data_IF_933340023817
#
_entry.id   IF_933340023817
#
_cell.length_a   1.000
_cell.length_b   1.000
_cell.length_c   1.000
_cell.angle_alpha   90.00
_cell.angle_beta   90.00
_cell.angle_gamma   90.00
#
_symmetry.space_group_name_H-M   'P 1'
#
loop_
_entity.id
_entity.type
_entity.pdbx_description
1 polymer ?
#
# COMPACT_ATOMS: atom_id res chain seq x y z
N UNK A 1 -2.00 42.09 -25.60
CA UNK A 1 -3.00 42.14 -24.92
C UNK A 1 -3.06 40.59 -23.22
N UNK A 2 -2.33 40.72 -22.46
CA UNK A 2 -2.28 39.82 -21.76
C UNK A 2 -3.70 38.96 -21.08
N UNK A 3 -3.97 37.68 -21.94
CA UNK A 3 -4.97 37.03 -21.04
C UNK A 3 -4.82 36.52 -19.97
N UNK A 4 -4.80 37.31 -19.03
CA UNK A 4 -5.02 36.21 -17.59
C UNK A 4 -5.99 35.46 -16.98
N UNK A 5 -5.69 34.18 -17.43
CA UNK A 5 -6.51 32.86 -17.25
C UNK A 5 -7.23 32.97 -15.90
N UNK A 6 -8.10 33.27 -15.70
CA UNK A 6 -9.04 33.81 -14.06
C UNK A 6 -8.72 32.22 -13.48
N UNK A 7 -7.97 32.00 -12.66
CA UNK A 7 -8.17 30.62 -11.72
C UNK A 7 -9.24 30.35 -11.23
N UNK A 8 -9.66 29.42 -11.38
CA UNK A 8 -11.17 28.40 -11.09
C UNK A 8 -10.91 27.48 -9.99
N UNK A 9 -11.13 27.41 -8.67
CA UNK A 9 -11.39 26.57 -8.15
C UNK A 9 -12.11 25.45 -8.47
N UNK A 10 -12.09 24.51 -8.79
CA UNK A 10 -12.79 22.78 -9.34
C UNK A 10 -13.34 22.45 -7.83
N UNK A 11 -14.88 22.95 -8.04
CA UNK A 11 -15.70 22.50 -6.55
C UNK A 11 -15.86 20.76 -6.91
N UNK A 12 -15.62 20.60 -7.65
CA UNK A 12 -15.84 18.91 -8.15
C UNK A 12 -15.15 18.13 -7.34
N UNK A 13 -14.32 18.48 -7.09
CA UNK A 13 -12.73 17.33 -6.34
C UNK A 13 -13.48 17.08 -4.95
N UNK A 14 -13.41 15.66 -5.13
CA UNK A 14 -13.81 15.22 -3.86
C UNK A 14 -13.37 13.79 -4.16
N UNK A 15 -12.87 13.05 -2.60
CA UNK A 15 -12.13 12.18 -2.78
C UNK A 15 -13.27 11.16 -2.11
N UNK A 16 -13.55 10.31 -2.81
CA UNK A 16 -14.18 8.72 -2.23
C UNK A 16 -13.82 7.67 -2.30
N UNK A 17 -12.60 7.26 -2.85
CA UNK A 17 -12.24 6.28 -2.82
C UNK A 17 -10.31 6.37 -2.45
N UNK A 18 -9.81 5.72 -1.42
CA UNK A 18 -8.46 5.63 -1.06
C UNK A 18 -7.94 4.69 -1.02
N UNK A 19 -6.36 4.01 -1.72
CA UNK A 19 -6.18 3.64 -1.79
C UNK A 19 -4.83 3.45 -0.74
N UNK A 20 -4.26 2.62 0.16
CA UNK A 20 -3.31 2.50 0.81
C UNK A 20 -2.36 1.40 1.08
N UNK A 21 -1.50 1.69 0.03
CA UNK A 21 -0.45 0.73 0.19
C UNK A 21 0.23 0.36 2.01
N UNK A 22 0.06 -0.49 2.56
CA UNK A 22 0.37 -0.93 3.39
C UNK A 22 1.54 -2.39 4.06
N UNK A 23 2.72 -2.36 4.23
CA UNK A 23 3.69 -3.35 4.64
C UNK A 23 3.63 -3.74 6.11
N UNK A 24 3.06 -3.23 6.84
CA UNK A 24 3.20 -3.94 8.18
C UNK A 24 3.76 -2.52 8.74
N UNK A 25 4.52 -1.52 8.12
CA UNK A 25 5.29 -0.42 9.04
C UNK A 25 4.83 0.21 9.96
N UNK A 26 5.10 1.22 10.70
CA UNK A 26 4.63 2.03 11.97
C UNK A 26 4.32 3.22 10.91
N UNK A 27 5.31 3.71 9.64
CA UNK A 27 5.22 4.56 8.81
C UNK A 27 3.65 3.97 7.69
N UNK A 28 3.60 2.94 7.46
CA UNK A 28 2.56 2.62 6.81
C UNK A 28 1.26 2.37 7.93
N UNK A 29 1.52 2.58 9.22
CA UNK A 29 0.25 3.24 9.68
C UNK A 29 -0.25 4.32 9.94
N UNK A 30 1.15 5.05 10.09
CA UNK A 30 0.34 6.45 9.77
C UNK A 30 0.03 6.95 8.82
N UNK A 31 0.38 6.42 7.17
CA UNK A 31 -0.53 6.74 6.17
C UNK A 31 -1.80 6.30 5.83
N UNK A 32 -2.08 4.83 7.02
CA UNK A 32 -3.46 4.56 7.30
C UNK A 32 -4.39 5.57 7.98
N UNK A 33 -3.86 6.37 8.96
CA UNK A 33 -4.21 6.90 10.04
C UNK A 33 -4.61 8.61 9.20
N UNK A 34 -3.49 8.92 8.38
CA UNK A 34 -3.91 10.08 7.39
C UNK A 34 -5.50 9.71 6.49
N UNK A 35 -5.62 8.26 6.22
CA UNK A 35 -6.56 8.53 5.06
C UNK A 35 -8.06 7.87 6.04
N UNK A 36 -7.78 7.47 7.27
CA UNK A 36 -8.84 7.30 8.18
C UNK A 36 -9.29 8.84 8.42
N UNK A 37 -8.54 9.98 8.87
CA UNK A 37 -9.02 11.26 9.24
C UNK A 37 -9.34 11.67 7.30
N UNK A 38 -9.26 11.48 6.49
CA UNK A 38 -9.56 11.71 5.71
C UNK A 38 -11.11 11.32 5.05
N UNK A 39 -11.49 9.67 5.55
CA UNK A 39 -12.41 8.98 5.43
C UNK A 39 -13.41 9.64 5.90
N UNK A 40 -12.52 9.95 7.62
CA UNK A 40 -14.19 10.66 8.22
C UNK A 40 -14.54 12.00 7.51
N UNK A 41 -14.15 12.87 7.09
CA UNK A 41 -14.51 13.96 6.67
C UNK A 41 -15.38 14.30 5.11
N UNK A 42 -14.39 13.19 4.07
CA UNK A 42 -15.22 12.96 2.63
C UNK A 42 -16.05 12.06 2.88
N UNK A 43 -16.42 10.79 4.01
CA UNK A 43 -17.22 9.50 3.37
C UNK A 43 -16.14 8.64 2.44
N UNK A 44 -15.16 8.70 2.40
CA UNK A 44 -14.65 8.20 1.35
C UNK A 44 -14.20 6.42 1.54
N UNK A 45 -14.32 6.05 0.45
CA UNK A 45 -14.08 4.28 1.22
C UNK A 45 -12.33 4.25 0.84
N UNK A 46 -12.24 3.25 1.94
CA UNK A 46 -10.57 2.88 1.91
C UNK A 46 -10.54 1.62 1.51
N UNK A 47 -9.15 0.96 1.04
CA UNK A 47 -8.86 -0.07 0.38
C UNK A 47 -7.71 -0.11 0.37
N UNK A 48 -7.01 -1.04 1.78
CA UNK A 48 -5.60 -1.04 2.08
C UNK A 48 -5.30 -2.21 0.99
N UNK A 49 -4.05 -2.04 0.88
CA UNK A 49 -3.13 -3.28 -0.33
C UNK A 49 -2.22 -3.74 1.09
N UNK A 50 -2.02 -4.90 0.28
CA UNK A 50 -0.49 -5.70 1.20
C UNK A 50 0.14 -6.22 -0.02
N UNK A 51 1.15 -6.32 -0.62
CA UNK A 51 1.90 -7.07 -1.73
C UNK A 51 2.47 -8.06 -1.03
N UNK A 52 2.97 -9.19 -1.17
CA UNK A 52 3.41 -10.55 -0.94
C UNK A 52 4.74 -10.69 -1.79
N UNK A 53 5.83 -10.19 -1.87
CA UNK A 53 6.71 -9.97 -2.63
C UNK A 53 7.53 -11.71 -3.23
N UNK A 54 7.13 -12.27 -4.37
CA UNK A 54 7.43 -13.63 -5.02
C UNK A 54 9.25 -13.82 -4.29
N UNK A 55 9.19 -14.90 -3.37
CA UNK A 55 10.13 -15.25 -2.24
C UNK A 55 10.86 -15.91 -3.84
N UNK A 56 12.40 -15.21 -4.72
CA UNK A 56 13.02 -15.98 -4.34
C UNK A 56 14.17 -16.32 -3.98
N UNK A 57 14.12 -17.38 -3.49
CA UNK A 57 14.82 -18.49 -2.54
C UNK A 57 16.16 -18.49 -3.49
N UNK A 58 17.51 -18.33 -2.79
CA UNK A 58 18.58 -18.13 -3.99
C UNK A 58 18.81 -19.78 -3.81
N UNK A 59 19.39 -20.26 -4.69
CA UNK A 59 19.79 -22.23 -4.66
C UNK A 59 20.49 -22.53 -3.70
N UNK A 60 21.76 -21.27 -3.43
CA UNK A 60 22.76 -21.61 -2.30
C UNK A 60 21.76 -22.09 -0.64
N UNK A 61 20.73 -21.22 -0.88
CA UNK A 61 20.00 -20.90 0.57
C UNK A 61 18.78 -22.02 1.06
N UNK A 62 18.45 -22.50 -0.56
CA UNK A 62 17.75 -24.21 -0.62
C UNK A 62 18.23 -25.27 -0.75
N UNK A 63 19.51 -25.02 -0.62
CA UNK A 63 20.17 -26.72 -0.29
C UNK A 63 20.43 -27.14 1.41
N UNK A 64 20.62 -25.45 2.36
CA UNK A 64 20.75 -25.61 3.82
C UNK A 64 19.23 -25.80 4.11
N UNK A 65 18.25 -25.35 4.10
CA UNK A 65 16.60 -25.70 4.51
C UNK A 65 16.01 -27.31 3.77
N UNK A 66 16.70 -27.19 3.06
CA UNK A 66 15.95 -28.69 2.19
C UNK A 66 15.64 -29.87 2.81
N UNK A 67 15.37 -31.09 3.30
CA UNK A 67 15.13 -31.41 3.61
C UNK A 67 15.17 -32.76 2.22
N UNK A 68 15.88 -33.75 1.66
CA UNK A 68 15.77 -34.23 0.46
C UNK A 68 14.69 -34.78 0.04
N UNK A 69 13.28 -35.24 1.18
CA UNK A 69 12.35 -35.87 0.40
C UNK A 69 11.22 -34.77 0.23
N UNK A 70 11.31 -33.55 0.17
CA UNK A 70 10.57 -32.36 0.04
C UNK A 70 10.44 -31.00 -1.15
N UNK A 71 10.15 -31.31 -1.62
CA UNK A 71 9.53 -30.97 -3.08
C UNK A 71 10.36 -29.05 -2.65
N UNK A 72 11.04 -28.31 -3.59
CA UNK A 72 10.97 -26.80 -3.15
C UNK A 72 9.75 -26.49 -3.42
N UNK A 73 9.04 -26.93 -4.46
CA UNK A 73 7.45 -26.02 -5.03
C UNK A 73 6.39 -25.94 -3.39
N UNK A 74 6.56 -27.24 -2.78
CA UNK A 74 5.62 -27.38 -1.69
C UNK A 74 6.07 -26.59 -0.55
N UNK A 75 7.58 -26.53 -0.40
CA UNK A 75 8.21 -25.13 1.02
C UNK A 75 7.88 -24.04 0.51
N UNK A 76 7.96 -23.64 -0.72
CA UNK A 76 7.83 -22.33 -1.05
C UNK A 76 6.43 -21.99 -1.16
N UNK A 77 5.19 -22.76 -1.36
CA UNK A 77 3.74 -23.25 -1.22
C UNK A 77 3.92 -22.67 0.04
N UNK A 78 3.80 -23.69 1.25
CA UNK A 78 3.98 -23.32 2.80
C UNK A 78 4.77 -21.81 3.37
N UNK A 79 5.67 -21.37 3.03
CA UNK A 79 5.88 -20.58 3.15
C UNK A 79 5.35 -18.98 2.99
N UNK A 80 4.60 -19.07 1.20
CA UNK A 80 3.42 -17.86 1.24
C UNK A 80 2.25 -18.19 2.12
N UNK A 81 2.03 -19.37 2.15
CA UNK A 81 0.61 -19.62 2.78
C UNK A 81 0.71 -19.00 4.78
N UNK A 82 2.14 -18.97 5.09
CA UNK A 82 2.44 -18.30 6.80
C UNK A 82 2.35 -16.95 6.16
N UNK A 83 3.02 -16.34 5.30
CA UNK A 83 3.36 -14.58 5.27
C UNK A 83 1.90 -14.50 4.89
N UNK A 84 0.91 -15.10 3.77
CA UNK A 84 -0.38 -14.55 3.95
C UNK A 84 -1.13 -14.49 4.75
N UNK A 85 -1.06 -15.93 5.99
CA UNK A 85 -1.89 -15.69 7.22
C UNK A 85 -1.57 -14.91 7.94
N UNK A 86 -0.28 -14.39 8.20
CA UNK A 86 1.11 -13.35 9.44
C UNK A 86 -0.01 -11.98 8.73
N UNK A 87 0.20 -11.24 7.01
CA UNK A 87 -0.32 -10.17 6.54
C UNK A 87 -1.58 -10.29 6.95
N UNK A 88 -2.87 -11.31 6.86
CA UNK A 88 -4.06 -11.14 6.91
C UNK A 88 -4.32 -11.16 8.47
N UNK A 89 -3.25 -11.61 9.16
CA UNK A 89 -4.10 -11.02 10.76
C UNK A 89 -3.30 -9.82 11.19
N UNK A 90 -2.72 -9.15 10.62
CA UNK A 90 -2.20 -7.70 10.56
C UNK A 90 -2.97 -7.00 10.15
N UNK A 91 -3.58 -6.77 8.85
CA UNK A 91 -4.88 -6.59 8.25
C UNK A 91 -5.75 -6.31 9.29
N UNK A 92 -6.05 -7.76 9.37
CA UNK A 92 -8.04 -7.55 10.12
C UNK A 92 -8.10 -6.92 11.15
N UNK A 93 -6.72 -6.70 12.34
CA UNK A 93 -6.30 -6.03 13.14
C UNK A 93 -6.14 -4.48 13.24
N UNK A 94 -5.52 -4.14 12.09
CA UNK A 94 -5.50 -2.81 11.40
C UNK A 94 -6.84 -2.16 11.27
N UNK A 95 -7.93 -3.50 10.61
CA UNK A 95 -9.54 -2.78 9.62
C UNK A 95 -10.07 -2.44 10.85
N UNK A 96 -9.59 -3.41 11.51
CA UNK A 96 -10.65 -3.29 13.58
C UNK A 96 -10.32 -2.00 14.08
N UNK A 97 -9.43 -1.80 14.37
CA UNK A 97 -8.83 -0.52 15.02
C UNK A 97 -9.49 0.71 14.35
N UNK A 98 -9.67 0.39 12.82
CA UNK A 98 -10.14 1.98 12.53
C UNK A 98 -11.93 1.81 12.38
N UNK A 99 -12.21 0.76 12.77
CA UNK A 99 -13.49 0.21 12.53
C UNK A 99 -14.51 1.15 14.22
N UNK A 100 -13.52 0.62 14.71
CA UNK A 100 -14.18 0.68 16.75
C UNK A 100 -13.43 2.13 16.86
N UNK A 101 -11.99 2.54 16.54
CA UNK A 101 -11.46 3.90 17.63
C UNK A 101 -12.18 4.79 16.99
N UNK A 102 -12.09 4.90 15.48
CA UNK A 102 -12.30 5.42 14.34
C UNK A 102 -13.89 5.93 13.93
N UNK A 103 -14.48 4.72 14.19
CA UNK A 103 -15.67 5.08 13.21
C UNK A 103 -15.66 4.68 11.97
N UNK A 104 -14.40 3.87 11.64
CA UNK A 104 -14.81 3.95 9.93
C UNK A 104 -15.55 2.85 9.25
N UNK A 105 -16.87 2.75 8.63
CA UNK A 105 -17.26 1.60 8.77
C UNK A 105 -17.07 0.99 6.89
N UNK A 106 -16.71 1.88 6.17
CA UNK A 106 -16.06 1.90 4.63
C UNK A 106 -14.84 1.53 4.41
N UNK A 107 -14.13 0.87 4.90
CA UNK A 107 -12.71 0.14 4.79
C UNK A 107 -12.61 -1.42 4.42
N UNK A 108 -11.93 -1.95 3.68
CA UNK A 108 -11.43 -3.35 3.17
C UNK A 108 -10.67 -3.10 2.96
N UNK A 109 -9.24 -4.15 2.72
CA UNK A 109 -7.74 -4.72 2.35
C UNK A 109 -8.43 -5.75 1.34
N UNK A 110 -7.35 -5.25 0.49
CA UNK A 110 -6.71 -6.70 -0.43
C UNK A 110 -5.06 -7.14 0.19
N UNK A 111 -4.66 -8.53 -0.55
CA UNK A 111 -3.36 -8.81 -0.56
C UNK A 111 -3.58 -9.16 -1.98
N UNK A 112 -2.25 -9.10 -2.60
CA UNK A 112 -1.83 -9.43 -4.02
C UNK A 112 -0.05 -10.20 -3.84
N UNK A 113 0.48 -11.11 -4.52
CA UNK A 113 0.92 -11.41 -4.67
C UNK A 113 2.08 -11.01 -5.62
N UNK A 114 3.30 -10.60 -6.22
CA UNK A 114 3.73 -10.34 -7.31
C UNK A 114 4.91 -9.11 -6.63
N UNK A 115 5.16 -8.25 -8.36
CA UNK A 115 6.20 -6.90 -7.70
C UNK A 115 5.52 -6.21 -7.10
N UNK A 116 5.83 -5.59 -6.01
CA UNK A 116 4.83 -4.53 -5.25
C UNK A 116 4.61 -3.23 -6.27
N UNK A 117 4.85 -2.52 -6.88
CA UNK A 117 5.19 -1.51 -7.73
C UNK A 117 4.17 -1.95 -8.78
N UNK A 118 4.14 -2.55 -9.56
CA UNK A 118 2.98 -3.70 -10.53
C UNK A 118 2.11 -3.78 -10.35
N UNK A 119 1.81 -3.84 -8.44
CA UNK A 119 0.73 -4.13 -8.22
C UNK A 119 0.00 -3.28 -7.45
N UNK A 120 0.62 -2.80 -7.05
CA UNK A 120 0.09 -1.34 -6.37
C UNK A 120 -0.20 0.17 -7.78
N UNK A 121 0.21 -0.29 -8.66
CA UNK A 121 -0.29 0.29 -10.19
C UNK A 121 -1.31 -0.11 -10.77
N UNK A 122 -1.18 -1.11 -11.26
CA UNK A 122 -2.63 -1.93 -11.38
C UNK A 122 -3.57 -1.98 -10.38
N UNK A 123 -3.78 -2.21 -9.28
CA UNK A 123 -4.70 -1.88 -7.98
C UNK A 123 -5.59 -0.61 -8.42
N UNK A 124 -4.35 0.97 -8.04
CA UNK A 124 -5.06 1.59 -8.97
C UNK A 124 -5.83 2.23 -10.17
N UNK A 125 -5.32 1.12 -11.09
CA UNK A 125 -6.16 1.49 -12.36
C UNK A 125 -7.68 0.71 -12.05
N UNK A 126 -7.20 -0.48 -12.05
CA UNK A 126 -8.55 -1.42 -11.57
C UNK A 126 -9.97 -1.06 -10.95
N UNK A 127 -10.01 -0.10 -9.83
CA UNK A 127 -11.13 0.61 -8.79
C UNK A 127 -11.21 2.16 -9.20
N UNK A 128 -10.73 2.72 -10.04
CA UNK A 128 -10.89 4.16 -10.13
C UNK A 128 -10.75 4.50 -8.64
N UNK A 129 -9.44 4.55 -7.90
CA UNK A 129 -9.12 5.46 -6.61
C UNK A 129 -8.89 6.74 -7.20
N UNK A 130 -9.23 8.01 -6.04
CA UNK A 130 -9.62 9.48 -6.45
C UNK A 130 -8.28 10.00 -5.45
N UNK A 131 -7.08 9.02 -4.70
CA UNK A 131 -6.28 9.18 -3.89
C UNK A 131 -5.52 8.23 -3.54
N UNK A 132 -4.08 8.00 -3.71
CA UNK A 132 -3.19 7.45 -2.93
C UNK A 132 -2.15 8.32 -2.22
N UNK A 133 -2.25 7.47 -0.75
CA UNK A 133 -1.65 7.49 0.52
C UNK A 133 -0.58 6.59 0.98
N UNK A 134 0.69 7.18 0.64
CA UNK A 134 1.62 6.25 0.51
C UNK A 134 2.60 6.49 1.92
N UNK A 135 3.50 5.45 2.85
CA UNK A 135 4.27 6.20 3.27
C UNK A 135 5.94 5.95 2.91
N UNK A 136 6.62 7.26 3.48
CA UNK A 136 7.99 6.71 2.40
C UNK A 136 9.01 6.96 3.54
N UNK A 137 9.60 6.17 3.63
CA UNK A 137 10.81 5.43 4.44
C UNK A 137 11.96 6.34 4.11
N UNK A 138 12.91 6.93 5.16
CA UNK A 138 13.66 8.06 4.58
C UNK A 138 15.03 6.76 4.51
N UNK A 139 15.47 6.90 3.54
CA UNK A 139 16.81 5.80 3.30
C UNK A 139 17.85 6.60 4.50
N UNK A 140 18.23 8.07 4.07
CA UNK A 140 19.12 8.54 5.09
C UNK A 140 18.70 9.91 6.00
N UNK A 141 19.16 9.99 7.38
CA UNK A 141 18.90 11.86 7.63
C UNK A 141 19.12 12.75 7.20
N UNK A 142 20.23 12.56 6.50
CA UNK A 142 20.86 13.27 5.67
C UNK A 142 20.24 13.39 4.27
N UNK A 143 19.82 12.81 3.42
CA UNK A 143 19.44 12.77 2.19
C UNK A 143 17.60 13.12 2.23
N UNK A 144 17.27 13.33 1.74
CA UNK A 144 15.64 13.63 1.66
C UNK A 144 15.60 12.91 0.12
N UNK A 145 16.00 11.30 0.09
CA UNK A 145 15.39 10.92 -0.85
C UNK A 145 14.05 9.59 -1.10
N UNK A 146 13.41 10.35 -1.77
CA UNK A 146 11.87 8.83 -1.70
C UNK A 146 12.40 7.65 -2.34
N UNK A 147 11.87 6.75 -1.67
CA UNK A 147 12.42 5.63 -1.10
C UNK A 147 12.05 4.94 -3.05
N UNK A 148 12.84 3.82 -3.59
CA UNK A 148 13.23 3.16 -4.92
C UNK A 148 11.34 2.80 -5.38
N UNK A 149 11.08 2.38 -4.45
CA UNK A 149 9.22 1.86 -4.60
C UNK A 149 8.31 2.90 -4.88
N UNK A 150 8.42 4.09 -3.69
CA UNK A 150 7.87 4.84 -3.85
C UNK A 150 8.11 6.01 -5.42
N UNK A 151 8.86 6.06 -5.73
CA UNK A 151 9.40 6.66 -7.05
C UNK A 151 8.71 6.52 -7.73
N UNK A 152 8.69 4.55 -8.07
CA UNK A 152 8.68 4.14 -9.35
C UNK A 152 7.03 4.28 -9.32
N UNK A 153 6.57 4.02 -8.06
CA UNK A 153 5.20 4.06 -8.22
C UNK A 153 4.52 5.67 -8.29
N UNK A 154 4.66 6.55 -8.04
CA UNK A 154 4.49 8.08 -8.15
C UNK A 154 4.72 8.52 -9.82
N UNK A 155 6.13 7.54 -10.29
CA UNK A 155 6.02 8.27 -11.65
C UNK A 155 5.26 6.96 -12.17
N UNK A 156 4.72 6.61 -12.37
CA UNK A 156 3.43 5.11 -12.74
C UNK A 156 2.48 5.49 -12.74
N UNK A 157 1.77 6.66 -11.54
CA UNK A 157 0.80 6.36 -11.27
C UNK A 157 -0.10 8.20 -12.20
N UNK A 158 -1.40 8.12 -12.05
CA UNK A 158 -1.81 9.30 -12.97
C UNK A 158 -2.74 9.98 -11.54
N UNK A 159 -2.66 9.62 -10.68
CA UNK A 159 -3.57 9.98 -9.68
C UNK A 159 -2.84 10.76 -8.42
N UNK A 160 -3.92 11.35 -7.99
CA UNK A 160 -3.29 12.19 -7.29
C UNK A 160 -2.60 11.53 -5.79
N UNK A 161 -1.18 11.96 -5.23
CA UNK A 161 -0.45 11.15 -4.27
C UNK A 161 -0.23 11.92 -3.10
N UNK A 162 -0.33 11.57 -1.72
CA UNK A 162 -0.59 11.73 -0.33
C UNK A 162 0.74 11.14 0.09
N UNK A 163 2.02 11.87 0.06
CA UNK A 163 3.18 11.07 0.70
C UNK A 163 3.18 11.04 2.36
N UNK A 164 3.39 10.82 3.08
CA UNK A 164 3.84 10.67 4.67
C UNK A 164 5.29 10.20 4.66
N UNK A 165 5.81 11.18 5.40
CA UNK A 165 7.32 11.20 5.23
C UNK A 165 7.20 11.20 7.14
N UNK A 166 8.45 10.66 7.71
CA UNK A 166 8.79 11.16 8.74
C UNK A 166 9.61 11.82 9.20
#
# INVERSE_FOLDING_TARGET
>A
MSSTTAFTIDSQIRYQKILVPHDGSVMSDKALSHATYLSKISGAEIVVINVIEDVVIPPSTLLTFIKPDRPIEKAKEDLRNTLEGEVKQMLDERIRQCKEDAGINKISYKIRTGKIVDEIVHQSEEMDFDLIIMASSRISSYVRVLGSTVRKVVDSIRKPVLLIHE
#
